data_IF_245182033820
#
_entry.id   IF_245182033820
#
_cell.length_a   1.000
_cell.length_b   1.000
_cell.length_c   1.000
_cell.angle_alpha   90.00
_cell.angle_beta   90.00
_cell.angle_gamma   90.00
#
_symmetry.space_group_name_H-M   'P 1'
#
loop_
_entity.id
_entity.type
_entity.pdbx_description
1 polymer ?
#
# COMPACT_ATOMS: atom_id res chain seq x y z
N UNK A 1 12.22 -0.74 -15.59
CA UNK A 1 10.85 -0.29 -15.31
C UNK A 1 9.97 -1.08 -15.48
N UNK A 2 8.89 -0.29 -14.41
CA UNK A 2 7.73 -1.05 -14.37
C UNK A 2 6.58 -0.23 -15.35
N UNK A 3 6.03 -0.97 -16.75
CA UNK A 3 5.04 -0.39 -17.43
C UNK A 3 4.24 -0.21 -16.40
N UNK A 4 4.05 1.03 -16.31
CA UNK A 4 2.96 1.75 -15.56
C UNK A 4 2.27 2.72 -16.92
N UNK A 5 0.65 2.65 -16.45
CA UNK A 5 -0.18 3.83 -17.32
C UNK A 5 -0.02 5.09 -16.67
N UNK A 6 -0.69 5.95 -17.46
CA UNK A 6 -0.40 7.30 -16.96
C UNK A 6 -0.74 7.63 -15.84
N UNK A 7 -2.22 7.02 -15.65
CA UNK A 7 -3.15 6.77 -14.07
C UNK A 7 -2.15 5.82 -12.93
N UNK A 8 -1.60 5.31 -13.07
CA UNK A 8 -0.94 4.13 -12.17
C UNK A 8 0.59 5.23 -11.89
N UNK A 9 0.84 5.80 -12.88
CA UNK A 9 2.07 6.35 -12.18
C UNK A 9 1.54 7.94 -11.74
N UNK A 10 0.30 8.46 -11.83
CA UNK A 10 -0.12 9.34 -11.57
C UNK A 10 -0.19 9.40 -10.08
N UNK A 11 -1.17 8.12 -9.67
CA UNK A 11 -1.47 7.40 -8.62
C UNK A 11 -0.55 7.60 -7.45
N UNK A 12 1.07 6.59 -8.46
CA UNK A 12 2.32 6.33 -6.91
C UNK A 12 2.94 8.06 -7.06
N UNK A 13 3.12 8.69 -7.95
CA UNK A 13 3.55 10.23 -7.51
C UNK A 13 2.91 10.59 -6.37
N UNK A 14 1.85 10.75 -6.52
CA UNK A 14 0.41 11.23 -5.43
C UNK A 14 0.87 10.54 -3.93
N UNK A 15 0.73 9.27 -3.93
CA UNK A 15 1.25 8.67 -2.71
C UNK A 15 2.68 8.89 -2.70
N UNK A 16 3.07 9.01 -3.19
CA UNK A 16 4.92 8.96 -2.62
C UNK A 16 4.83 10.48 -2.04
N UNK A 17 4.76 11.44 -2.28
CA UNK A 17 4.14 12.70 -1.97
C UNK A 17 3.60 12.77 -0.60
N UNK A 18 2.22 12.50 -0.73
CA UNK A 18 1.41 12.43 0.68
C UNK A 18 1.98 11.82 1.60
N UNK A 19 2.95 10.43 1.65
CA UNK A 19 3.31 9.71 2.52
C UNK A 19 4.97 10.03 3.27
N UNK A 20 5.90 10.68 2.63
CA UNK A 20 6.66 11.04 3.33
C UNK A 20 8.31 9.72 3.47
N UNK A 21 9.26 10.30 3.40
CA UNK A 21 10.30 9.33 3.75
C UNK A 21 10.37 9.18 4.75
N UNK A 22 9.81 9.51 6.11
CA UNK A 22 10.21 9.38 6.98
C UNK A 22 9.20 8.79 8.27
N UNK A 23 9.32 7.04 8.50
CA UNK A 23 8.00 6.67 9.59
C UNK A 23 8.48 7.20 11.07
N UNK A 24 7.09 7.99 11.68
CA UNK A 24 7.78 8.22 13.44
C UNK A 24 7.70 7.02 13.82
N UNK A 25 8.46 6.80 14.97
CA UNK A 25 8.84 5.76 15.78
C UNK A 25 8.08 6.24 17.21
N UNK A 26 6.94 5.26 17.90
CA UNK A 26 6.89 5.29 19.19
C UNK A 26 7.47 3.99 19.99
N UNK A 27 7.97 3.69 20.93
CA UNK A 27 8.25 2.85 21.90
C UNK A 27 9.48 1.45 21.17
N UNK A 28 9.90 2.21 20.14
CA UNK A 28 11.01 1.77 19.04
C UNK A 28 10.01 0.82 18.06
N UNK A 29 8.80 0.96 17.70
CA UNK A 29 7.47 0.42 16.58
C UNK A 29 7.32 1.54 16.07
N UNK A 30 7.47 1.43 14.71
CA UNK A 30 7.17 2.95 13.48
C UNK A 30 5.50 2.49 13.47
N UNK A 31 5.05 3.98 13.78
CA UNK A 31 3.97 4.44 14.09
C UNK A 31 3.86 5.74 13.01
N UNK A 32 2.41 5.93 12.59
CA UNK A 32 1.99 7.30 11.48
C UNK A 32 2.51 6.42 10.08
N UNK A 33 2.75 7.76 9.71
CA UNK A 33 2.62 8.10 7.89
C UNK A 33 3.83 7.63 7.35
N UNK A 34 4.41 6.72 6.84
CA UNK A 34 5.92 6.57 6.40
C UNK A 34 6.28 5.44 5.34
N UNK A 35 7.25 4.91 4.71
CA UNK A 35 7.64 3.89 3.75
C UNK A 35 8.23 2.59 4.24
N UNK A 36 7.69 1.79 3.64
CA UNK A 36 8.58 0.51 4.18
C UNK A 36 8.90 -0.55 2.76
N UNK A 37 10.21 -0.63 2.83
CA UNK A 37 11.19 -1.56 1.43
C UNK A 37 10.80 -2.78 2.06
N UNK A 38 10.64 -3.55 1.55
CA UNK A 38 10.89 -5.25 1.55
C UNK A 38 12.21 -5.69 0.70
N UNK A 39 12.52 -6.40 1.44
CA UNK A 39 14.04 -7.35 0.41
C UNK A 39 13.15 -7.66 -0.93
N UNK A 40 12.18 -7.85 -1.05
CA UNK A 40 11.73 -8.52 -1.93
C UNK A 40 11.41 -7.14 -3.15
N UNK A 41 11.72 -5.77 -3.27
CA UNK A 41 11.49 -5.16 -4.16
C UNK A 41 10.16 -4.60 -3.72
N UNK A 42 9.36 -5.32 -2.85
CA UNK A 42 8.10 -4.36 -2.39
C UNK A 42 7.94 -3.30 -2.12
N UNK A 43 7.41 -2.24 -2.39
CA UNK A 43 7.40 -1.56 -1.58
C UNK A 43 6.03 -0.44 -0.75
N UNK A 44 5.98 -0.22 -0.03
CA UNK A 44 4.14 -0.12 1.14
C UNK A 44 4.75 1.81 1.46
N UNK A 45 3.73 2.59 0.91
CA UNK A 45 3.45 3.84 1.57
C UNK A 45 2.10 3.84 2.47
N UNK A 46 2.11 4.03 3.33
CA UNK A 46 0.96 4.23 4.10
C UNK A 46 1.50 4.50 5.61
N UNK A 47 -0.08 4.19 6.33
CA UNK A 47 -0.06 4.09 7.90
C UNK A 47 0.70 3.09 8.26
N UNK A 48 1.10 2.96 9.65
CA UNK A 48 1.65 2.41 10.35
C UNK A 48 1.24 2.69 11.61
N UNK A 49 0.99 0.90 13.04
CA UNK A 49 0.56 0.96 14.25
C UNK A 49 1.07 -0.03 14.56
N UNK A 50 1.67 0.38 15.55
CA UNK A 50 3.26 -0.69 16.40
C UNK A 50 3.93 -1.72 15.72
N UNK A 51 4.13 -1.27 14.62
CA UNK A 51 5.42 -1.60 13.30
C UNK A 51 4.50 -2.59 12.45
N UNK A 52 3.41 -2.26 12.49
CA UNK A 52 2.15 -3.11 10.84
C UNK A 52 1.42 -2.07 10.28
N UNK A 53 1.41 -2.33 8.71
CA UNK A 53 0.11 -1.46 7.98
C UNK A 53 -0.84 -1.63 8.97
N UNK A 54 -1.33 -0.21 8.90
CA UNK A 54 -2.88 -0.48 9.36
C UNK A 54 -3.26 1.41 9.67
N UNK A 55 -4.46 1.59 9.15
CA UNK A 55 -5.00 2.54 8.43
C UNK A 55 -4.59 2.64 6.84
N UNK A 56 -4.74 3.60 5.79
CA UNK A 56 -4.98 3.65 4.94
C UNK A 56 -2.93 3.54 4.24
N UNK A 57 -3.48 3.06 2.95
CA UNK A 57 -1.59 2.86 2.91
C UNK A 57 -1.96 1.89 0.97
N UNK A 58 -1.01 1.99 0.19
CA UNK A 58 -0.38 1.06 -1.16
C UNK A 58 0.67 0.45 -0.95
N UNK A 59 0.70 -0.69 -1.00
CA UNK A 59 1.34 -1.22 -1.63
C UNK A 59 1.86 -1.72 -3.14
N UNK A 60 2.54 -1.36 -3.86
CA UNK A 60 3.71 -1.86 -4.75
C UNK A 60 4.35 -3.27 -5.08
N UNK A 61 3.75 -3.77 -5.70
CA UNK A 61 4.55 -4.95 -5.37
C UNK A 61 5.57 -5.31 -6.83
N UNK A 62 6.64 -6.08 -6.23
CA UNK A 62 7.51 -6.50 -7.22
C UNK A 62 7.37 -6.92 -8.58
N UNK A 63 6.10 -7.29 -8.71
CA UNK A 63 5.14 -7.94 -10.17
C UNK A 63 4.45 -6.80 -10.89
N UNK A 64 4.61 -5.57 -10.12
CA UNK A 64 3.92 -4.79 -10.76
C UNK A 64 2.48 -4.28 -10.35
N UNK A 65 2.05 -5.14 -9.79
CA UNK A 65 0.92 -5.02 -8.98
C UNK A 65 0.60 -3.51 -7.69
N UNK A 66 -0.27 -3.50 -8.15
CA UNK A 66 -0.84 -2.46 -6.51
C UNK A 66 -1.45 -2.81 -6.63
N UNK A 67 -1.86 -2.10 -4.58
CA UNK A 67 -3.41 -2.56 -3.72
C UNK A 67 -3.30 -0.83 -2.92
N UNK A 68 -4.42 0.06 -3.54
CA UNK A 68 -4.55 0.80 -2.73
C UNK A 68 -5.69 0.27 -1.37
N UNK A 69 -5.40 0.90 -0.01
CA UNK A 69 -7.03 0.66 0.43
C UNK A 69 -6.47 0.56 2.25
N UNK A 70 -7.45 0.37 3.12
CA UNK A 70 -7.14 0.02 4.14
C UNK A 70 -6.30 -1.20 4.59
N UNK A 71 -5.63 -1.14 5.89
CA UNK A 71 -5.25 -2.09 6.05
C UNK A 71 -5.32 -2.22 7.87
N UNK A 72 -5.36 -3.70 8.22
CA UNK A 72 -5.11 -3.71 9.69
C UNK A 72 -4.01 -5.18 9.96
N UNK A 73 -3.36 -4.54 11.15
CA UNK A 73 -2.09 -5.93 11.43
C UNK A 73 -1.83 -6.03 10.15
N UNK A 74 -1.54 -5.48 9.40
CA UNK A 74 -0.50 -6.09 7.74
C UNK A 74 -1.59 -6.55 7.01
N UNK A 75 -2.39 -6.47 6.90
CA UNK A 75 -3.62 -7.13 6.15
C UNK A 75 -4.75 -5.93 5.14
N UNK A 76 -5.02 -6.70 4.45
CA UNK A 76 -6.01 -6.03 3.36
C UNK A 76 -7.38 -6.46 4.40
N UNK A 77 -8.07 -5.01 4.49
CA UNK A 77 -8.91 -5.24 5.66
C UNK A 77 -9.91 -3.97 5.42
N UNK A 78 -11.10 -3.77 4.98
CA UNK A 78 -11.37 -2.70 4.83
C UNK A 78 -11.97 -2.55 3.04
N UNK A 79 -12.21 -1.37 2.70
CA UNK A 79 -12.61 -0.78 1.32
C UNK A 79 -11.03 -0.67 0.73
N UNK A 80 -11.27 -1.18 -0.82
CA UNK A 80 -9.78 -1.28 -1.48
C UNK A 80 -9.83 -1.44 -2.63
N UNK A 81 -8.68 -1.19 -3.45
CA UNK A 81 -8.11 -0.88 -5.15
C UNK A 81 -7.14 -2.00 -5.34
N UNK A 82 -7.40 -3.12 -6.23
CA UNK A 82 -6.09 -4.08 -6.53
C UNK A 82 -6.25 -3.60 -8.17
N UNK A 83 -4.64 -3.35 -8.39
CA UNK A 83 -4.17 -3.02 -9.73
C UNK A 83 -3.47 -4.16 -10.41
N UNK A 84 -3.85 -5.15 -11.38
CA UNK A 84 -2.84 -5.85 -11.49
C UNK A 84 -1.60 -4.82 -12.87
N UNK A 85 -0.45 -6.08 -12.76
CA UNK A 85 0.21 -5.50 -13.78
C UNK A 85 -0.26 -4.88 -15.19
N UNK A 86 -1.21 -5.54 -15.92
CA UNK A 86 -1.99 -5.30 -17.49
C UNK A 86 -3.12 -3.99 -16.88
N UNK A 87 -3.09 -3.58 -15.78
CA UNK A 87 -4.01 -2.38 -15.19
C UNK A 87 -5.11 -3.03 -15.15
N UNK A 88 -6.03 -4.10 -14.96
CA UNK A 88 -7.22 -4.52 -14.47
C UNK A 88 -7.33 -3.85 -12.89
N UNK A 89 -8.95 -3.32 -12.86
CA UNK A 89 -9.13 -2.64 -11.70
C UNK A 89 -9.96 -3.82 -11.04
N UNK A 90 -9.80 -4.27 -9.74
CA UNK A 90 -10.45 -5.03 -8.72
C UNK A 90 -10.92 -3.94 -7.45
N UNK A 91 -12.09 -3.44 -7.47
CA UNK A 91 -12.59 -2.73 -6.45
C UNK A 91 -13.81 -3.24 -5.55
N UNK A 92 -13.27 -3.29 -4.04
CA UNK A 92 -14.36 -3.94 -2.99
C UNK A 92 -14.07 -3.42 -1.44
N UNK A 93 -14.71 -5.25 -0.66
CA UNK A 93 -14.62 -5.18 0.38
C UNK A 93 -13.39 -6.05 1.04
N UNK A 94 -12.34 -5.65 1.62
CA UNK A 94 -11.34 -6.66 1.60
C UNK A 94 -11.53 -6.95 3.39
N UNK A 95 -11.23 -8.50 3.56
CA UNK A 95 -10.72 -8.94 4.67
C UNK A 95 -10.06 -10.00 4.77
N UNK A 96 -9.03 -9.67 5.59
CA UNK A 96 -7.39 -10.83 5.79
C UNK A 96 -7.34 -10.93 4.29
N UNK A 97 -6.74 -9.91 3.24
CA UNK A 97 -6.38 -10.46 1.98
C UNK A 97 -7.05 -10.79 0.91
N UNK A 98 -8.50 -11.19 1.19
CA UNK A 98 -9.39 -11.64 0.34
C UNK A 98 -10.72 -10.63 -0.09
N UNK A 99 -10.89 -10.39 -1.14
CA UNK A 99 -12.23 -9.90 -1.30
C UNK A 99 -12.93 -10.37 -1.32
N UNK A 100 -13.97 -9.99 -0.52
CA UNK A 100 -15.53 -10.13 0.00
C UNK A 100 -15.98 -10.02 -1.68
N UNK A 101 -16.89 -10.47 -2.26
CA UNK A 101 -17.87 -11.03 -3.86
C UNK A 101 -19.38 -10.48 -3.12
#
# INVERSE_FOLDING_TARGET
MVNMTVTSLLMYLTCVSIYGVEGSFLDGSRTGNGVYRRHTSDVYYGSFLKGRFNGQGMNVYADGKIFIGNWENGKKNGSGKKISADDNIQEGVWKNDKLLN
#
